data_IF_496131334335
#
_entry.id   IF_496131334335
#
_cell.length_a   1.000
_cell.length_b   1.000
_cell.length_c   1.000
_cell.angle_alpha   90.00
_cell.angle_beta   90.00
_cell.angle_gamma   90.00
#
_symmetry.space_group_name_H-M   'P 1'
#
loop_
_entity.id
_entity.type
_entity.pdbx_description
1 polymer ?
#
# COMPACT_ATOMS: atom_id res chain seq x y z
N UNK A 1 36.96 -27.68 -8.58
CA UNK A 1 35.88 -27.93 -7.84
C UNK A 1 35.25 -26.66 -7.46
N UNK A 2 34.24 -25.59 -8.02
CA UNK A 2 34.24 -24.43 -7.83
C UNK A 2 33.02 -24.99 -6.57
N UNK A 3 32.69 -24.27 -5.42
CA UNK A 3 31.41 -24.32 -4.44
C UNK A 3 30.71 -22.86 -4.93
N UNK A 4 29.61 -23.95 -5.73
CA UNK A 4 28.58 -23.18 -5.86
C UNK A 4 27.80 -22.12 -5.01
N UNK A 5 28.28 -21.22 -4.75
CA UNK A 5 27.35 -20.45 -3.66
C UNK A 5 26.04 -20.88 -3.97
N UNK A 6 25.13 -21.54 -3.41
CA UNK A 6 24.30 -22.14 -2.80
C UNK A 6 23.66 -20.45 -2.01
N UNK A 7 23.23 -19.14 -2.78
CA UNK A 7 22.93 -18.52 -2.19
C UNK A 7 21.65 -19.21 -1.87
N UNK A 8 21.12 -19.01 -0.45
CA UNK A 8 19.79 -19.86 -0.15
C UNK A 8 18.78 -18.15 -0.68
N UNK A 9 18.44 -18.48 -1.64
CA UNK A 9 17.21 -17.09 -1.77
C UNK A 9 16.33 -17.85 -0.99
N UNK A 10 16.04 -17.60 0.21
CA UNK A 10 14.93 -17.04 1.19
C UNK A 10 14.26 -16.54 0.77
N UNK A 11 13.80 -16.37 -0.30
CA UNK A 11 12.66 -15.32 -0.65
C UNK A 11 11.74 -16.11 0.10
N UNK A 12 11.44 -15.61 1.19
CA UNK A 12 10.08 -15.82 2.27
C UNK A 12 9.61 -14.26 1.74
N UNK A 13 8.84 -14.21 0.68
CA UNK A 13 7.98 -13.02 0.40
C UNK A 13 7.70 -12.53 1.30
N UNK A 14 6.16 -13.60 2.25
CA UNK A 14 6.19 -13.20 4.18
C UNK A 14 6.56 -12.56 4.31
N UNK A 15 8.47 -12.96 4.59
CA UNK A 15 9.24 -12.07 5.65
C UNK A 15 9.60 -10.76 5.25
N UNK A 16 10.16 -10.52 4.03
CA UNK A 16 10.04 -9.63 3.04
C UNK A 16 8.81 -8.14 2.80
N UNK A 17 7.53 -9.03 3.06
CA UNK A 17 6.05 -7.92 3.14
C UNK A 17 6.18 -7.76 4.32
N UNK A 18 6.29 -8.58 5.42
CA UNK A 18 6.57 -7.81 6.98
C UNK A 18 7.45 -6.98 7.66
N UNK A 19 8.72 -7.08 6.48
CA UNK A 19 9.42 -5.87 7.13
C UNK A 19 9.78 -4.71 6.87
N UNK A 20 9.19 -4.73 5.32
CA UNK A 20 9.01 -3.62 4.41
C UNK A 20 7.53 -3.24 4.99
N UNK A 21 6.58 -3.76 5.03
CA UNK A 21 5.47 -2.91 6.29
C UNK A 21 5.51 -2.05 7.39
N UNK A 22 6.51 -3.13 8.42
CA UNK A 22 7.36 -2.27 9.27
C UNK A 22 8.01 -0.95 9.44
N UNK A 23 9.14 -1.16 8.35
CA UNK A 23 9.82 0.08 7.94
C UNK A 23 8.79 0.93 7.68
N UNK A 24 7.91 1.05 6.49
CA UNK A 24 7.15 1.80 6.41
C UNK A 24 6.06 2.49 7.60
N UNK A 25 5.64 1.54 8.25
CA UNK A 25 5.10 2.15 9.50
C UNK A 25 5.66 2.73 10.65
N UNK A 26 7.18 2.69 10.82
CA UNK A 26 8.04 3.41 11.28
C UNK A 26 8.19 4.83 10.95
N UNK A 27 8.43 4.36 9.60
CA UNK A 27 9.26 5.97 8.90
C UNK A 27 7.68 6.41 9.09
N UNK A 28 6.51 6.42 8.66
CA UNK A 28 5.16 6.87 8.88
C UNK A 28 5.22 7.70 9.91
N UNK A 29 5.21 6.70 11.38
CA UNK A 29 5.13 7.45 12.60
C UNK A 29 6.12 8.46 13.28
N UNK A 30 7.71 8.55 12.42
CA UNK A 30 8.56 9.57 12.99
C UNK A 30 8.08 10.13 11.94
N UNK A 31 7.75 10.20 10.39
CA UNK A 31 7.28 11.47 9.99
C UNK A 31 6.18 12.57 10.41
N UNK A 32 5.33 11.77 11.21
CA UNK A 32 4.12 12.44 11.96
C UNK A 32 4.50 12.76 13.20
N UNK A 33 5.26 12.51 13.68
CA UNK A 33 5.70 12.73 15.00
C UNK A 33 6.82 14.55 15.12
N UNK A 34 7.25 14.89 13.06
CA UNK A 34 7.88 15.88 12.78
C UNK A 34 7.44 17.18 11.99
N UNK A 35 6.25 16.63 11.44
CA UNK A 35 5.11 17.68 10.95
C UNK A 35 3.77 16.96 10.69
N UNK A 36 3.25 18.44 9.51
CA UNK A 36 2.11 17.28 9.03
C UNK A 36 2.34 16.29 7.76
N UNK A 37 1.31 14.94 7.84
CA UNK A 37 1.34 14.35 7.02
C UNK A 37 0.10 14.26 6.66
N UNK A 38 -0.04 13.48 5.18
CA UNK A 38 -0.98 13.00 4.43
C UNK A 38 -1.29 11.38 4.28
N UNK A 39 -2.25 10.85 4.63
CA UNK A 39 -2.46 9.31 4.21
C UNK A 39 -3.96 9.41 4.62
N UNK A 40 -4.63 7.85 3.79
CA UNK A 40 -5.73 7.61 3.38
C UNK A 40 -6.15 6.77 4.05
N UNK A 41 -7.66 6.93 4.93
CA UNK A 41 -8.42 6.15 5.58
C UNK A 41 -9.86 6.40 5.16
N UNK A 42 -10.68 5.22 4.67
CA UNK A 42 -11.78 4.85 4.82
C UNK A 42 -12.23 5.38 3.20
N UNK A 43 -11.35 5.11 2.13
CA UNK A 43 -11.35 6.07 0.68
C UNK A 43 -11.42 7.76 1.21
N UNK A 44 -10.83 8.15 2.44
CA UNK A 44 -10.90 9.67 2.25
C UNK A 44 -8.96 9.76 2.72
N UNK A 45 -8.68 11.02 2.10
CA UNK A 45 -7.88 11.82 2.14
C UNK A 45 -7.28 12.74 3.19
N UNK A 46 -6.85 12.11 4.42
CA UNK A 46 -6.64 12.60 5.63
C UNK A 46 -5.46 13.78 5.87
N UNK A 47 -5.45 15.22 6.08
CA UNK A 47 -4.34 15.32 6.77
C UNK A 47 -4.10 15.30 8.49
N UNK A 48 -3.23 14.99 8.97
CA UNK A 48 -2.67 14.67 10.38
C UNK A 48 -1.74 15.88 10.55
N UNK A 49 -1.88 17.21 11.03
CA UNK A 49 -0.87 17.69 11.98
C UNK A 49 -0.37 17.46 13.23
N UNK A 50 0.66 17.90 13.69
CA UNK A 50 0.88 17.45 14.88
C UNK A 50 0.64 17.90 16.47
N UNK A 51 -0.01 16.91 17.22
CA UNK A 51 -1.13 17.24 18.61
C UNK A 51 -1.96 17.47 17.84
N UNK A 52 -2.97 17.80 16.61
CA UNK A 52 -4.09 17.84 16.19
C UNK A 52 -5.19 16.72 15.47
N UNK A 53 -6.00 16.79 15.59
CA UNK A 53 -6.96 15.78 15.59
C UNK A 53 -7.01 15.92 13.66
N UNK A 54 -7.10 14.67 12.74
CA UNK A 54 -6.85 14.65 11.62
C UNK A 54 -8.29 15.77 10.86
N UNK A 55 -7.85 16.02 9.99
CA UNK A 55 -8.60 16.97 8.91
C UNK A 55 -8.82 15.94 7.52
N UNK A 56 -10.30 16.04 6.86
CA UNK A 56 -10.39 15.77 5.97
C UNK A 56 -10.16 16.79 4.84
N UNK A 57 -9.41 16.24 3.63
CA UNK A 57 -8.52 17.19 2.29
C UNK A 57 -9.86 16.58 1.22
N UNK A 58 -9.88 15.35 0.79
CA UNK A 58 -10.62 14.66 -0.10
C UNK A 58 -11.11 13.33 0.04
N UNK A 59 -12.35 13.40 0.13
CA UNK A 59 -13.31 11.81 -0.31
C UNK A 59 -12.83 11.41 -1.86
N UNK A 60 -12.36 9.95 -2.11
CA UNK A 60 -12.15 9.85 -3.05
C UNK A 60 -13.29 8.98 -3.61
N UNK A 61 -13.65 9.65 -4.26
CA UNK A 61 -14.94 9.39 -4.57
C UNK A 61 -14.57 8.34 -6.07
N UNK A 62 -15.10 7.21 -6.75
CA UNK A 62 -15.16 6.59 -7.91
C UNK A 62 -14.87 5.17 -7.85
N UNK A 63 -14.38 4.92 -6.18
CA UNK A 63 -13.97 3.86 -5.94
C UNK A 63 -15.69 3.04 -5.86
N UNK A 64 -15.96 1.11 -6.26
CA UNK A 64 -16.26 0.83 -6.17
C UNK A 64 -16.18 -0.48 -5.16
N UNK A 65 -17.11 0.10 -3.71
CA UNK A 65 -16.35 -0.72 -2.60
C UNK A 65 -17.18 -2.01 -2.54
N UNK A 66 -17.84 -2.42 -3.28
CA UNK A 66 -18.31 -3.75 -3.83
C UNK A 66 -17.04 -4.29 -4.75
N UNK A 67 -16.95 -4.24 -5.73
CA UNK A 67 -15.83 -4.15 -6.47
C UNK A 67 -14.29 -4.02 -5.56
N UNK A 68 -14.09 -3.32 -4.99
CA UNK A 68 -12.83 -3.46 -4.45
C UNK A 68 -12.32 -4.88 -3.00
N UNK A 69 -13.83 -5.02 -2.62
CA UNK A 69 -13.61 -5.93 -1.39
C UNK A 69 -13.72 -7.22 -2.14
N UNK A 70 -14.43 -7.31 -3.74
CA UNK A 70 -14.49 -9.04 -4.39
C UNK A 70 -13.38 -8.86 -4.83
N UNK A 71 -12.69 -7.95 -5.13
CA UNK A 71 -10.79 -8.11 -5.57
C UNK A 71 -10.60 -8.44 -4.28
N UNK A 72 -10.17 -7.79 -3.35
CA UNK A 72 -9.22 -7.91 -2.26
C UNK A 72 -9.86 -9.15 -1.44
N UNK A 73 -10.97 -9.82 -1.74
CA UNK A 73 -11.34 -11.48 -1.31
C UNK A 73 -11.13 -12.57 -2.19
N UNK A 74 -10.77 -12.35 -3.23
CA UNK A 74 -10.14 -13.13 -4.14
C UNK A 74 -8.79 -12.78 -4.63
N UNK A 75 -7.97 -14.11 -4.34
CA UNK A 75 -6.93 -14.31 -4.15
C UNK A 75 -6.06 -13.75 -5.64
N UNK A 76 -7.16 -14.29 -6.50
CA UNK A 76 -6.28 -14.16 -8.28
C UNK A 76 -7.08 -14.30 -9.15
N UNK A 77 -7.13 -12.87 -9.45
CA UNK A 77 -7.27 -12.16 -11.02
C UNK A 77 -7.01 -11.98 -12.17
N UNK A 78 -7.53 -12.23 -13.14
CA UNK A 78 -7.38 -12.13 -14.61
C UNK A 78 -7.34 -11.36 -15.28
N UNK A 79 -6.81 -10.11 -15.77
CA UNK A 79 -7.09 -8.58 -15.96
C UNK A 79 -6.76 -9.34 -17.79
N UNK A 80 -7.73 -8.87 -18.28
CA UNK A 80 -7.94 -9.29 -19.98
C UNK A 80 -7.78 -7.82 -20.11
N UNK A 81 -6.49 -7.67 -21.60
CA UNK A 81 -5.95 -6.83 -22.25
C UNK A 81 -7.11 -5.82 -22.42
N UNK A 82 -7.12 -4.83 -22.53
CA UNK A 82 -8.83 -4.39 -23.14
C UNK A 82 -8.03 -3.68 -24.50
N UNK A 83 -8.66 -3.18 -25.68
CA UNK A 83 -7.64 -2.37 -26.64
C UNK A 83 -7.96 -1.43 -26.41
N UNK A 84 -7.43 -0.39 -25.87
CA UNK A 84 -7.38 0.91 -26.07
C UNK A 84 -7.66 1.72 -27.53
N UNK A 85 -9.02 2.35 -27.59
CA UNK A 85 -8.84 3.42 -28.98
C UNK A 85 -8.36 4.49 -28.76
N UNK A 86 -7.26 4.47 -30.02
CA UNK A 86 -6.75 5.42 -29.95
C UNK A 86 -7.21 6.30 -30.47
N UNK A 87 -7.96 7.03 -30.17
CA UNK A 87 -8.96 9.14 -31.16
C UNK A 87 -7.51 9.77 -31.41
#
# INVERSE_FOLDING_TARGET
>A
MSAVNLINENDDEREIASQAARALRESFITAAQRGPVLYVENDTVLLKEVGAPPIVIKHLAGRNPELAQRVASRGTFKIKKCKVSQD
#
